data_IF_065446284981
#
_entry.id   IF_065446284981
#
_cell.length_a   1.000
_cell.length_b   1.000
_cell.length_c   1.000
_cell.angle_alpha   90.00
_cell.angle_beta   90.00
_cell.angle_gamma   90.00
#
_symmetry.space_group_name_H-M   'P 1'
#
loop_
_entity.id
_entity.type
_entity.pdbx_description
1 polymer ?
#
# COMPACT_ATOMS: atom_id res chain seq x y z
N UNK A 1 22.81 -7.97 -10.49
CA UNK A 1 22.88 -9.08 -10.54
C UNK A 1 21.93 -8.99 -8.54
N UNK A 2 23.34 -8.65 -7.56
CA UNK A 2 22.52 -8.81 -6.21
C UNK A 2 20.98 -8.58 -5.72
N UNK A 3 20.37 -7.46 -6.35
CA UNK A 3 19.40 -6.89 -6.10
C UNK A 3 18.34 -7.83 -6.71
N UNK A 4 18.60 -8.67 -8.07
CA UNK A 4 17.50 -9.48 -8.20
C UNK A 4 17.26 -10.61 -8.01
N UNK A 5 18.60 -11.17 -6.79
CA UNK A 5 18.05 -12.33 -6.76
C UNK A 5 17.31 -12.21 -5.29
N UNK A 6 17.99 -10.89 -4.48
CA UNK A 6 17.51 -10.74 -3.17
C UNK A 6 16.00 -10.49 -3.27
N UNK A 7 14.92 -10.09 -4.24
CA UNK A 7 13.88 -10.16 -5.00
C UNK A 7 13.46 -11.62 -4.97
N UNK A 8 14.37 -12.01 -5.40
CA UNK A 8 13.37 -13.66 -6.18
C UNK A 8 13.53 -14.54 -4.68
N UNK A 9 14.03 -14.12 -3.87
CA UNK A 9 14.19 -15.39 -2.41
C UNK A 9 13.35 -14.55 -1.75
N UNK A 10 13.05 -13.02 -1.43
CA UNK A 10 12.07 -12.61 -0.74
C UNK A 10 10.60 -12.96 -1.48
N UNK A 11 10.94 -12.94 -2.62
CA UNK A 11 9.11 -13.74 -3.56
C UNK A 11 9.12 -15.07 -3.14
N UNK A 12 9.95 -15.95 -3.01
CA UNK A 12 10.00 -17.40 -2.77
C UNK A 12 8.99 -17.35 -0.97
N UNK A 13 9.57 -16.47 -0.31
CA UNK A 13 9.53 -16.92 1.10
C UNK A 13 7.98 -16.03 1.16
N UNK A 14 7.67 -15.18 0.74
CA UNK A 14 6.37 -14.23 0.82
C UNK A 14 4.82 -15.58 -0.15
N UNK A 15 5.72 -16.16 -1.00
CA UNK A 15 5.09 -17.37 -1.30
C UNK A 15 4.34 -18.09 -0.75
N UNK A 16 5.66 -18.78 -0.08
CA UNK A 16 5.32 -20.11 0.79
C UNK A 16 4.56 -19.72 2.65
N UNK A 17 5.12 -18.12 2.96
CA UNK A 17 4.30 -17.88 3.55
C UNK A 17 2.82 -17.65 3.20
N UNK A 18 2.22 -17.19 2.17
CA UNK A 18 1.44 -17.15 1.71
C UNK A 18 0.43 -18.17 1.43
N UNK A 19 0.88 -19.61 1.74
CA UNK A 19 0.32 -21.32 1.84
C UNK A 19 -0.16 -21.21 3.11
N UNK A 20 1.05 -21.40 4.07
CA UNK A 20 1.03 -20.84 5.43
C UNK A 20 -0.08 -19.93 6.34
N UNK A 21 -0.82 -18.81 5.65
CA UNK A 21 -0.98 -18.22 6.04
C UNK A 21 -0.35 -17.32 6.68
N UNK A 22 0.68 -17.23 6.74
CA UNK A 22 1.48 -16.52 8.12
C UNK A 22 1.47 -14.95 7.67
N UNK A 23 0.84 -14.01 7.89
CA UNK A 23 0.98 -12.38 6.53
C UNK A 23 1.86 -11.92 7.82
N UNK A 24 1.44 -11.96 8.84
CA UNK A 24 2.20 -10.70 10.17
C UNK A 24 4.13 -11.69 9.71
N UNK A 25 3.81 -12.49 9.79
CA UNK A 25 5.37 -13.35 8.69
C UNK A 25 5.88 -12.43 7.95
N UNK A 26 4.97 -12.80 6.90
CA UNK A 26 5.60 -11.47 6.08
C UNK A 26 6.06 -10.46 5.58
N UNK A 27 5.26 -9.57 6.52
CA UNK A 27 5.94 -8.42 6.86
C UNK A 27 7.35 -8.29 7.17
N UNK A 28 6.93 -9.04 8.41
CA UNK A 28 8.51 -9.42 9.63
C UNK A 28 9.66 -9.58 8.02
N UNK A 29 9.30 -10.60 6.81
CA UNK A 29 10.31 -11.11 5.95
C UNK A 29 10.31 -9.41 5.45
N UNK A 30 9.90 -9.12 4.78
CA UNK A 30 10.10 -7.90 4.27
C UNK A 30 10.80 -6.50 5.19
N UNK A 31 10.33 -6.21 6.01
CA UNK A 31 10.71 -5.41 7.19
C UNK A 31 12.63 -6.10 6.99
N UNK A 32 12.95 -6.65 7.61
CA UNK A 32 14.07 -7.23 7.42
C UNK A 32 14.91 -7.62 6.43
N UNK A 33 14.26 -7.51 5.07
CA UNK A 33 14.65 -7.58 3.94
C UNK A 33 15.31 -5.93 3.55
N UNK A 34 14.92 -5.06 4.35
CA UNK A 34 15.42 -3.82 4.02
C UNK A 34 15.34 -3.40 2.41
N UNK A 35 14.25 -3.82 1.88
CA UNK A 35 14.17 -3.08 0.24
C UNK A 35 13.08 -2.32 -0.03
N UNK A 36 12.71 -2.32 1.14
CA UNK A 36 11.70 -0.62 1.25
C UNK A 36 12.31 0.22 1.86
N UNK A 37 11.73 1.60 1.24
CA UNK A 37 12.43 2.81 1.85
C UNK A 37 12.94 3.19 3.85
N UNK A 38 11.69 2.56 4.26
CA UNK A 38 11.17 2.04 5.66
C UNK A 38 9.90 1.02 5.56
N UNK A 39 10.20 0.01 6.54
CA UNK A 39 8.98 -0.91 7.32
C UNK A 39 9.19 -0.70 8.93
N UNK A 40 7.89 -0.56 9.04
CA UNK A 40 7.96 -0.62 10.70
C UNK A 40 7.62 -1.83 10.89
N UNK A 41 7.23 -2.12 12.70
CA UNK A 41 7.10 -3.52 13.14
C UNK A 41 5.35 -3.39 13.33
N UNK A 42 5.02 -4.77 13.44
CA UNK A 42 3.68 -5.26 14.13
C UNK A 42 2.90 -5.26 12.95
N UNK A 43 3.28 -5.01 11.31
CA UNK A 43 2.21 -4.91 10.46
C UNK A 43 1.83 -6.19 9.95
N UNK A 44 1.14 -6.22 8.91
CA UNK A 44 0.12 -7.17 8.05
C UNK A 44 0.11 -6.87 6.98
N UNK A 45 1.09 -8.11 6.35
CA UNK A 45 1.17 -7.94 4.70
C UNK A 45 0.71 -8.67 3.85
N UNK A 46 -0.92 -8.85 3.71
CA UNK A 46 -1.20 -9.76 2.58
C UNK A 46 -0.84 -10.11 0.78
N UNK A 47 -0.48 -9.20 0.11
CA UNK A 47 -0.23 -9.20 -1.16
C UNK A 47 1.64 -10.16 -1.48
N UNK A 48 1.24 -11.08 -2.35
CA UNK A 48 2.54 -11.83 -2.71
C UNK A 48 3.56 -11.18 -3.48
N UNK A 49 3.20 -10.09 -3.93
CA UNK A 49 4.40 -9.17 -4.63
C UNK A 49 5.20 -8.03 -4.06
N UNK A 50 6.07 -7.93 -4.62
CA UNK A 50 6.90 -6.86 -4.21
C UNK A 50 6.78 -5.58 -5.32
N UNK A 51 6.27 -4.51 -5.27
CA UNK A 51 6.51 -3.19 -6.09
C UNK A 51 7.78 -3.04 -6.56
N UNK A 52 8.15 -2.74 -7.86
CA UNK A 52 9.20 -2.27 -8.87
C UNK A 52 10.44 -1.15 -8.03
N UNK A 53 9.53 -0.10 -7.49
CA UNK A 53 10.97 0.37 -7.11
C UNK A 53 10.26 0.43 -5.11
N UNK A 54 10.36 -0.69 -4.55
CA UNK A 54 9.97 -0.69 -3.02
C UNK A 54 11.22 0.67 -2.19
N UNK A 55 11.87 0.99 -2.86
CA UNK A 55 13.19 1.91 -2.03
C UNK A 55 12.33 3.20 -2.02
N UNK A 56 11.11 3.69 -2.49
CA UNK A 56 10.37 4.84 -2.96
C UNK A 56 9.06 4.88 -1.20
N UNK A 57 9.08 3.69 -0.99
CA UNK A 57 7.89 3.27 -0.35
C UNK A 57 8.30 3.43 1.34
N UNK A 58 7.52 4.18 1.74
CA UNK A 58 7.67 4.25 3.56
C UNK A 58 6.42 3.72 4.19
N UNK A 59 6.92 2.18 5.01
CA UNK A 59 5.60 2.34 5.75
C UNK A 59 5.94 2.09 7.05
N UNK A 60 4.83 2.52 8.12
CA UNK A 60 5.12 2.98 9.35
C UNK A 60 4.68 1.63 10.08
N UNK A 61 4.57 1.97 11.62
CA UNK A 61 4.25 0.27 12.63
C UNK A 61 2.69 0.26 12.33
N UNK A 62 2.23 -1.09 12.30
CA UNK A 62 1.19 -1.31 12.64
C UNK A 62 0.34 -1.15 11.75
N UNK A 63 0.74 -1.26 10.59
CA UNK A 63 0.29 -1.28 9.22
C UNK A 63 -0.27 -2.40 8.58
N UNK A 64 -1.67 -2.22 8.12
CA UNK A 64 -2.44 -3.33 7.49
C UNK A 64 -2.23 -3.25 5.92
N UNK A 65 -2.08 -4.28 4.84
CA UNK A 65 -2.42 -4.13 3.28
C UNK A 65 -2.57 -5.94 3.45
N UNK A 66 -4.04 -5.46 2.67
CA UNK A 66 -4.89 -6.73 2.54
C UNK A 66 -4.44 -7.48 0.99
N UNK A 67 -5.98 -7.83 1.02
CA UNK A 67 -5.14 -9.12 -0.30
C UNK A 67 -5.45 -8.01 -1.86
N UNK A 68 -4.57 -8.11 -2.67
CA UNK A 68 -4.52 -7.80 -3.75
C UNK A 68 -4.43 -6.47 -3.63
N UNK A 69 -3.84 -5.39 -2.95
CA UNK A 69 -3.41 -3.84 -2.85
C UNK A 69 -2.40 -3.41 -3.86
N UNK A 70 -2.59 -3.27 -4.85
CA UNK A 70 -1.25 -2.69 -5.24
C UNK A 70 -0.78 -1.21 -5.47
N UNK A 71 0.45 -0.69 -4.93
CA UNK A 71 1.45 0.12 -4.89
C UNK A 71 2.24 0.77 -6.30
N UNK A 72 1.68 1.74 -6.85
CA UNK A 72 2.46 2.09 -8.11
C UNK A 72 3.39 3.45 -7.87
N UNK A 73 4.61 3.27 -7.61
CA UNK A 73 5.20 4.18 -7.57
C UNK A 73 5.82 5.04 -8.72
N UNK A 74 4.91 4.70 -10.25
CA UNK A 74 5.70 5.26 -11.17
C UNK A 74 4.56 4.38 -12.25
N UNK A 75 4.83 5.77 -13.05
CA UNK A 75 3.81 5.27 -14.50
C UNK A 75 4.51 5.29 -15.40
N UNK A 76 3.66 4.89 -17.21
CA UNK A 76 4.12 4.77 -18.16
C UNK A 76 4.02 5.86 -19.21
N UNK A 77 3.53 7.09 -19.18
CA UNK A 77 2.81 7.75 -20.00
C UNK A 77 4.02 8.37 -20.83
N UNK A 78 5.50 8.53 -20.24
CA UNK A 78 6.48 8.62 -20.83
C UNK A 78 6.52 8.05 -22.55
N UNK A 79 6.30 6.89 -22.04
CA UNK A 79 6.67 5.41 -23.89
C UNK A 79 5.44 5.76 -24.54
N UNK A 80 4.03 6.83 -24.23
CA UNK A 80 3.20 7.32 -25.61
C UNK A 80 4.33 8.32 -25.99
N UNK A 81 5.14 9.26 -25.76
CA UNK A 81 5.32 10.25 -26.83
C UNK A 81 6.80 9.45 -27.22
N UNK A 82 7.64 8.83 -26.46
CA UNK A 82 8.78 8.57 -26.48
C UNK A 82 9.00 7.60 -27.81
N UNK A 83 7.55 6.95 -28.08
CA UNK A 83 7.19 5.60 -29.24
C UNK A 83 6.22 6.61 -30.44
N UNK A 84 5.67 7.77 -30.14
CA UNK A 84 5.31 8.58 -30.93
C UNK A 84 5.85 9.10 -32.05
N UNK A 85 6.25 8.95 -33.46
CA UNK A 85 6.78 8.61 -34.73
C UNK A 85 7.05 10.14 -34.78
N UNK A 86 5.89 10.73 -34.75
CA UNK A 86 5.80 12.52 -35.16
C UNK A 86 6.47 13.40 -34.06
N UNK A 87 6.58 12.66 -32.83
CA UNK A 87 7.54 13.35 -31.56
C UNK A 87 8.71 13.81 -32.06
N UNK A 88 9.11 14.99 -31.71
CA UNK A 88 10.45 15.66 -32.08
C UNK A 88 10.83 16.41 -31.25
N UNK A 89 10.29 16.53 -30.06
CA UNK A 89 11.13 16.43 -28.48
C UNK A 89 11.96 15.85 -27.74
N UNK A 90 12.28 16.29 -26.59
CA UNK A 90 13.51 15.51 -26.52
C UNK A 90 12.80 13.97 -25.66
N UNK A 91 13.81 13.04 -25.49
CA UNK A 91 13.16 11.78 -24.48
C UNK A 91 12.35 12.36 -23.18
N UNK A 92 11.68 11.86 -22.76
CA UNK A 92 11.25 12.11 -21.44
C UNK A 92 11.15 10.87 -20.50
N UNK A 93 12.02 10.91 -19.36
CA UNK A 93 12.05 9.79 -18.32
C UNK A 93 10.89 9.33 -17.90
N UNK A 94 10.63 8.11 -17.33
CA UNK A 94 9.43 7.73 -16.72
C UNK A 94 9.46 8.56 -15.42
N UNK A 95 8.06 9.16 -15.05
CA UNK A 95 8.04 9.79 -13.51
C UNK A 95 7.60 8.68 -12.78
N UNK A 96 8.33 9.01 -11.63
CA UNK A 96 8.61 7.69 -10.24
C UNK A 96 8.41 8.93 -9.11
N UNK A 97 7.70 8.62 -8.21
CA UNK A 97 7.28 9.10 -6.72
C UNK A 97 7.20 7.99 -5.75
N UNK A 98 7.33 8.71 -4.44
CA UNK A 98 7.30 8.25 -3.26
C UNK A 98 6.02 7.96 -2.95
N UNK A 99 5.53 6.59 -2.14
CA UNK A 99 4.23 6.34 -1.35
C UNK A 99 5.03 6.15 0.27
N UNK A 100 3.86 7.37 1.00
CA UNK A 100 4.21 7.04 2.33
C UNK A 100 2.90 6.34 3.14
N UNK A 101 3.25 5.43 3.95
CA UNK A 101 1.70 5.12 4.85
C UNK A 101 2.17 5.10 6.38
N UNK A 102 1.20 5.87 6.85
CA UNK A 102 1.70 6.31 8.28
C UNK A 102 1.25 5.29 9.10
N UNK A 103 1.53 5.15 10.43
CA UNK A 103 1.32 4.11 11.53
C UNK A 103 -0.08 3.88 11.61
N UNK A 104 -0.35 2.76 12.10
CA UNK A 104 -1.62 2.35 12.35
C UNK A 104 -2.65 2.26 10.92
N UNK A 105 -2.24 2.61 9.91
CA UNK A 105 -3.33 2.44 8.53
C UNK A 105 -3.77 1.29 8.12
N UNK A 106 -4.84 1.18 7.69
CA UNK A 106 -5.58 0.12 6.90
C UNK A 106 -5.74 0.23 5.86
N UNK A 107 -5.35 -0.68 4.77
CA UNK A 107 -5.34 -0.79 3.33
C UNK A 107 -6.38 -2.03 2.91
N UNK A 108 -7.35 -1.32 2.47
CA UNK A 108 -8.25 -2.36 2.35
C UNK A 108 -7.85 -3.17 0.58
N UNK A 109 -8.47 -4.74 1.04
CA UNK A 109 -8.42 -5.25 -0.25
C UNK A 109 -8.50 -4.46 -1.37
N UNK A 110 -7.99 -5.26 -2.78
CA UNK A 110 -7.74 -4.77 -4.11
C UNK A 110 -7.33 -3.00 -4.27
N UNK A 111 -7.47 -2.78 -3.68
CA UNK A 111 -7.06 -1.06 -3.20
C UNK A 111 -5.80 -0.43 -4.04
N UNK A 112 -5.53 0.38 -5.12
CA UNK A 112 -4.68 0.93 -5.22
C UNK A 112 -3.95 2.31 -5.10
N UNK A 113 -2.84 2.41 -4.89
CA UNK A 113 -2.25 3.78 -4.24
C UNK A 113 -1.25 3.68 -5.30
N UNK A 114 -2.21 5.54 -5.59
CA UNK A 114 -1.00 6.18 -6.86
C UNK A 114 0.53 6.78 -5.85
N UNK A 115 1.71 6.75 -7.09
CA UNK A 115 2.43 7.46 -6.49
C UNK A 115 2.45 8.85 -6.03
N UNK A 116 3.66 9.58 -5.77
CA UNK A 116 3.28 10.96 -4.44
C UNK A 116 1.99 10.88 -3.45
N UNK A 117 1.44 9.68 -2.99
CA UNK A 117 0.66 9.74 -1.96
C UNK A 117 1.18 9.31 -0.76
N UNK A 118 0.34 10.11 0.42
CA UNK A 118 0.42 10.07 1.84
C UNK A 118 -0.43 9.27 2.14
N UNK A 119 -0.53 8.36 3.11
CA UNK A 119 -1.72 7.75 3.79
C UNK A 119 -1.33 7.92 5.31
N UNK A 120 -2.51 8.72 5.89
CA UNK A 120 -2.21 9.90 7.39
C UNK A 120 -2.44 8.53 8.22
N UNK A 121 -1.62 8.50 9.75
CA UNK A 121 -1.86 7.85 11.11
C UNK A 121 -3.33 7.74 11.08
N UNK A 122 -3.15 6.18 11.42
CA UNK A 122 -4.84 5.76 11.72
C UNK A 122 -6.09 5.78 10.27
N UNK A 123 -5.66 5.97 9.29
CA UNK A 123 -6.22 6.15 8.12
C UNK A 123 -6.99 4.73 7.47
N UNK A 124 -8.27 5.04 6.86
CA UNK A 124 -8.34 3.57 6.44
C UNK A 124 -8.96 4.13 4.63
N UNK A 125 -8.34 3.13 3.68
CA UNK A 125 -8.56 3.14 2.54
C UNK A 125 -9.53 1.69 2.50
N UNK A 126 -11.11 2.33 1.71
CA UNK A 126 -11.85 0.93 1.84
C UNK A 126 -11.37 0.08 0.53
N UNK A 127 -12.04 -0.93 0.49
CA UNK A 127 -11.32 -2.04 0.02
C UNK A 127 -12.04 -1.50 -1.81
N UNK A 128 -11.09 -1.49 -2.74
CA UNK A 128 -11.35 -1.28 -4.17
C UNK A 128 -11.10 0.51 -4.65
N UNK A 129 -10.24 0.90 -3.10
CA UNK A 129 -10.33 2.32 -3.88
C UNK A 129 -9.19 3.14 -4.15
N UNK A 130 -9.08 3.56 -5.20
CA UNK A 130 -8.03 3.89 -6.01
C UNK A 130 -7.54 5.99 -5.10
N UNK A 131 -6.59 5.34 -4.65
CA UNK A 131 -5.92 6.20 -3.72
C UNK A 131 -4.93 7.39 -4.75
N UNK A 132 -5.70 8.56 -5.39
CA UNK A 132 -4.78 9.55 -6.25
C UNK A 132 -4.27 10.83 -5.22
N UNK A 133 -4.36 11.07 -4.02
CA UNK A 133 -4.28 12.45 -3.31
C UNK A 133 -3.90 12.00 -1.52
N UNK A 134 -3.45 13.04 -1.26
CA UNK A 134 -2.93 12.70 0.30
C UNK A 134 -4.23 12.09 0.83
N UNK A 135 -4.27 11.21 1.99
CA UNK A 135 -5.10 11.00 2.67
C UNK A 135 -4.82 11.13 4.41
N UNK A 136 -6.07 12.60 4.70
CA UNK A 136 -5.76 12.71 5.73
C UNK A 136 -5.32 11.70 7.37
N UNK A 137 -4.84 12.16 8.29
CA UNK A 137 -4.91 11.24 9.82
C UNK A 137 -6.33 11.23 9.99
N UNK A 138 -6.62 10.03 10.34
CA UNK A 138 -8.14 9.16 10.85
C UNK A 138 -9.49 9.39 9.73
N UNK A 139 -8.88 9.92 8.36
CA UNK A 139 -10.06 9.88 7.03
C UNK A 139 -10.13 8.32 6.81
N UNK A 140 -11.45 8.24 6.36
CA UNK A 140 -11.84 7.01 5.89
C UNK A 140 -12.26 7.52 4.09
N UNK A 141 -10.95 6.82 3.74
CA UNK A 141 -11.63 6.82 1.78
C UNK A 141 -12.02 5.67 1.27
N UNK A 142 -12.46 6.25 -0.30
CA UNK A 142 -13.04 4.93 -1.06
C UNK A 142 -13.59 5.05 -2.15
N UNK A 143 -13.74 4.75 -2.78
CA UNK A 143 -14.07 4.88 -4.34
C UNK A 143 -13.12 4.96 -5.57
N UNK A 144 -13.63 5.66 -6.52
CA UNK A 144 -12.65 5.39 -7.80
C UNK A 144 -13.12 6.95 -8.65
N UNK A 145 -12.11 8.35 -8.10
CA UNK A 145 -10.66 8.34 -7.42
C UNK A 145 -11.51 8.16 -5.99
N UNK A 146 -10.55 8.11 -5.47
CA UNK A 146 -10.99 7.77 -3.90
C UNK A 146 -11.16 8.99 -2.92
N UNK A 147 -12.20 9.28 -2.39
CA UNK A 147 -12.76 10.30 -1.73
C UNK A 147 -12.91 10.35 0.05
N UNK A 148 -12.96 10.98 0.66
CA UNK A 148 -13.10 11.13 2.20
C UNK A 148 -14.69 10.62 2.22
N UNK A 149 -14.82 9.50 2.72
CA UNK A 149 -16.40 9.26 2.89
C UNK A 149 -16.72 9.05 4.47
N UNK A 150 -15.63 9.46 5.30
CA UNK A 150 -15.72 8.89 6.93
C UNK A 150 -14.66 9.39 7.62
N UNK A 151 -14.96 9.08 8.78
CA UNK A 151 -13.61 9.29 9.79
C UNK A 151 -13.08 7.77 10.73
N UNK A 152 -12.17 7.51 11.24
CA UNK A 152 -12.05 6.07 11.87
C UNK A 152 -12.30 5.81 13.21
N UNK A 153 -12.55 7.28 13.66
CA UNK A 153 -12.70 7.47 15.26
C UNK A 153 -14.25 7.28 15.54
N UNK A 154 -15.28 7.95 14.51
CA UNK A 154 -16.68 7.42 14.53
C UNK A 154 -17.02 5.80 13.94
N UNK A 155 -15.91 5.49 12.93
CA UNK A 155 -16.52 4.18 13.26
C UNK A 155 -15.93 3.27 14.43
N UNK A 156 -14.61 3.48 14.84
CA UNK A 156 -14.47 2.89 16.29
C UNK A 156 -15.57 3.07 17.16
N UNK A 157 -16.51 4.26 17.43
CA UNK A 157 -17.31 4.24 18.28
C UNK A 157 -18.36 3.22 18.20
N UNK A 158 -19.04 3.32 16.53
CA UNK A 158 -20.19 2.88 16.34
C UNK A 158 -19.76 1.18 15.99
N UNK A 159 -18.46 0.78 16.00
CA UNK A 159 -18.38 -0.91 16.35
C UNK A 159 -18.35 -0.99 17.60
N UNK A 160 -17.61 -0.22 18.51
CA UNK A 160 -18.31 -0.66 19.84
C UNK A 160 -19.21 -0.64 20.67
N UNK A 161 -20.66 0.14 20.03
CA UNK A 161 -21.32 0.04 20.63
C UNK A 161 -22.23 -1.31 20.15
N UNK A 162 -21.63 -1.47 19.13
CA UNK A 162 -22.68 -2.99 18.46
C UNK A 162 -21.44 -4.14 19.48
N UNK A 163 -20.43 -4.27 19.70
CA UNK A 163 -19.96 -4.92 20.25
C UNK A 163 -20.36 -5.42 21.67
N UNK A 164 -20.52 -3.81 22.10
CA UNK A 164 -21.04 -3.73 23.85
C UNK A 164 -23.14 -4.39 23.76
N UNK A 165 -23.35 -3.94 22.40
CA UNK A 165 -25.06 -4.93 22.52
C UNK A 165 -25.12 -6.73 22.53
N UNK A 166 -24.15 -6.70 21.76
CA UNK A 166 -23.96 -8.24 21.22
C UNK A 166 -23.57 -9.31 22.80
N UNK A 167 -22.87 -8.50 23.68
CA UNK A 167 -22.76 -9.28 24.66
C UNK A 167 -23.84 -9.24 26.01
N UNK A 168 -24.56 -8.21 26.20
CA UNK A 168 -26.17 -8.31 26.85
C UNK A 168 -27.51 -9.39 26.73
N UNK A 169 -26.89 -10.04 25.49
CA UNK A 169 -27.63 -11.18 24.84
C UNK A 169 -26.82 -12.58 25.04
#
# INVERSE_FOLDING_TARGET
>A
MVKLVKKLVILFKLLLLTVLKKNHAKAEVIRKSNIFKEYGRGGYWHPCWIPTHPDLISIGNNVTVAADVRIYEHDLVARMWNRDCNYTGPMIDYYTGPVVIKDNAVIGGRSIILYNVTIGKNALVAAGGVVTKDVPDFAIVGGNPAKIIGDTRDLYKKRLSITEGNKKE
#
